data_IF_675434090237
#
_entry.id   IF_675434090237
#
_cell.length_a   1.000
_cell.length_b   1.000
_cell.length_c   1.000
_cell.angle_alpha   90.00
_cell.angle_beta   90.00
_cell.angle_gamma   90.00
#
_symmetry.space_group_name_H-M   'P 1'
#
loop_
_entity.id
_entity.type
_entity.pdbx_description
1 polymer ?
#
# COMPACT_ATOMS: atom_id res chain seq x y z
N UNK A 1 -1.89 1.95 7.94
CA UNK A 1 -3.94 1.98 7.53
C UNK A 1 -4.15 3.29 7.58
N UNK A 2 -4.61 3.84 8.97
CA UNK A 2 -5.01 5.23 9.11
C UNK A 2 -4.33 5.63 8.54
N UNK A 3 -2.98 6.12 8.26
CA UNK A 3 -2.42 7.21 7.35
C UNK A 3 -3.12 7.01 5.66
N UNK A 4 -2.70 5.91 5.12
CA UNK A 4 -3.30 5.66 3.94
C UNK A 4 -4.97 6.02 3.71
N UNK A 5 -5.89 5.78 4.75
CA UNK A 5 -7.47 6.61 4.63
C UNK A 5 -7.50 8.13 4.87
N UNK A 6 -6.42 8.24 5.34
CA UNK A 6 -6.42 10.04 5.76
C UNK A 6 -5.86 10.46 4.59
N UNK A 7 -4.95 9.86 4.41
CA UNK A 7 -4.69 10.54 1.85
C UNK A 7 -5.56 10.81 1.60
N UNK A 8 -6.31 9.18 1.10
CA UNK A 8 -7.37 9.33 0.54
C UNK A 8 -8.96 10.36 1.61
N UNK A 9 -8.63 10.38 2.12
CA UNK A 9 -9.92 11.42 2.90
C UNK A 9 -9.95 12.64 2.23
N UNK A 10 -8.52 13.25 2.52
CA UNK A 10 -8.00 14.60 1.63
C UNK A 10 -8.46 14.37 0.41
N UNK A 11 -7.42 13.26 -0.21
CA UNK A 11 -7.97 13.59 -2.32
C UNK A 11 -9.78 13.35 -2.55
N UNK A 12 -9.79 12.69 -1.40
CA UNK A 12 -11.78 12.48 -1.94
C UNK A 12 -12.28 14.04 -1.80
N UNK A 13 -12.03 14.25 -0.22
CA UNK A 13 -12.60 15.69 -0.37
C UNK A 13 -11.93 17.02 -1.25
N UNK A 14 -10.94 16.82 -1.60
CA UNK A 14 -10.62 17.37 -2.95
C UNK A 14 -11.63 17.59 -4.31
N UNK A 15 -11.16 16.18 -4.53
CA UNK A 15 -12.53 15.74 -5.49
C UNK A 15 -13.65 16.15 -5.28
N UNK A 16 -14.27 15.68 -4.50
CA UNK A 16 -15.95 16.47 -4.01
C UNK A 16 -16.34 18.12 -4.21
N UNK A 17 -15.30 18.64 -3.97
CA UNK A 17 -14.99 20.29 -3.67
C UNK A 17 -14.46 20.77 -5.08
N UNK A 18 -13.93 19.98 -5.97
CA UNK A 18 -13.52 20.79 -7.15
C UNK A 18 -13.02 19.33 -7.98
N UNK A 19 -14.80 18.78 -8.33
CA UNK A 19 -15.30 18.08 -9.17
C UNK A 19 -14.24 18.01 -10.60
N UNK A 20 -13.81 19.23 -11.36
CA UNK A 20 -12.70 18.79 -12.68
C UNK A 20 -11.50 18.68 -12.22
N UNK A 21 -11.64 18.54 -11.39
CA UNK A 21 -9.44 18.24 -10.62
C UNK A 21 -9.89 16.69 -10.38
N UNK A 22 -11.36 15.71 -10.40
CA UNK A 22 -10.89 14.56 -9.24
C UNK A 22 -10.26 13.99 -10.44
N UNK A 23 -10.01 13.50 -11.33
CA UNK A 23 -9.27 12.55 -11.86
C UNK A 23 -6.99 13.11 -11.40
N UNK A 24 -7.28 14.26 -11.37
CA UNK A 24 -5.33 14.73 -10.80
C UNK A 24 -5.47 14.56 -9.39
N UNK A 25 -7.07 14.41 -8.78
CA UNK A 25 -6.47 14.11 -7.58
C UNK A 25 -6.25 12.45 -7.29
N UNK A 26 -7.05 11.60 -7.83
CA UNK A 26 -7.48 9.89 -8.61
C UNK A 26 -5.81 9.96 -8.53
N UNK A 27 -4.80 10.78 -9.47
CA UNK A 27 -3.35 10.26 -10.32
C UNK A 27 -2.74 10.38 -8.70
N UNK A 28 -2.48 11.44 -8.35
CA UNK A 28 -1.72 11.94 -6.98
C UNK A 28 -1.91 11.19 -5.99
N UNK A 29 -3.09 10.34 -5.61
CA UNK A 29 -3.57 9.81 -4.78
C UNK A 29 -3.29 8.01 -5.04
N UNK A 30 -3.23 7.79 -6.28
CA UNK A 30 -2.43 6.40 -6.55
C UNK A 30 -0.70 6.23 -6.78
N UNK A 31 0.01 7.90 -7.20
CA UNK A 31 1.08 7.97 -7.25
C UNK A 31 1.63 8.16 -5.36
N UNK A 32 0.93 8.87 -4.85
CA UNK A 32 1.40 8.65 -3.46
C UNK A 32 0.73 7.42 -2.84
N UNK A 33 0.47 6.17 -3.65
CA UNK A 33 -0.15 5.03 -2.83
C UNK A 33 1.31 4.48 -2.79
N UNK A 34 2.04 4.27 -4.33
CA UNK A 34 3.39 4.22 -5.02
C UNK A 34 4.16 3.88 -3.95
N UNK A 35 4.44 5.60 -3.52
CA UNK A 35 5.51 5.26 -2.41
C UNK A 35 5.27 4.93 -1.46
N UNK A 36 3.80 4.60 -0.97
CA UNK A 36 3.74 3.99 0.52
C UNK A 36 4.36 2.58 0.07
N UNK A 37 3.71 1.86 -1.21
CA UNK A 37 3.72 0.24 -1.60
C UNK A 37 5.17 0.15 -1.55
N UNK A 38 5.94 0.79 -2.13
CA UNK A 38 7.97 1.03 -2.29
C UNK A 38 8.18 0.80 -1.09
N UNK A 39 7.95 1.70 0.01
CA UNK A 39 8.34 1.87 1.00
C UNK A 39 8.44 0.52 1.61
N UNK A 40 7.27 0.21 2.34
CA UNK A 40 6.32 -1.52 2.37
C UNK A 40 7.14 -2.32 2.08
N UNK A 41 7.63 -2.45 0.80
CA UNK A 41 8.42 -3.06 0.28
C UNK A 41 9.40 -3.05 0.31
N UNK A 42 10.38 -1.67 0.86
CA UNK A 42 12.01 -1.77 1.19
C UNK A 42 12.14 -2.27 2.24
N UNK A 43 11.20 -1.79 3.84
CA UNK A 43 10.92 -2.03 5.03
C UNK A 43 10.86 -3.84 5.08
N UNK A 44 9.86 -4.34 4.77
CA UNK A 44 10.01 -5.44 4.91
C UNK A 44 11.34 -6.52 4.42
N UNK A 45 11.96 -6.13 3.59
CA UNK A 45 12.93 -6.56 3.08
C UNK A 45 13.92 -7.17 3.99
N UNK A 46 14.46 -5.58 4.56
CA UNK A 46 14.91 -5.47 5.92
C UNK A 46 14.67 -6.31 6.44
N UNK A 47 13.31 -6.41 6.88
CA UNK A 47 12.91 -7.19 8.02
C UNK A 47 12.89 -8.93 7.55
N UNK A 48 12.56 -9.06 6.93
CA UNK A 48 13.13 -10.93 6.23
C UNK A 48 14.54 -11.00 6.67
N UNK A 49 15.60 -9.92 5.88
CA UNK A 49 17.05 -10.33 6.04
C UNK A 49 17.79 -9.89 7.50
N UNK A 50 17.24 -9.16 8.21
CA UNK A 50 16.79 -9.52 9.67
C UNK A 50 16.80 -10.74 10.63
N UNK A 51 15.58 -11.20 9.89
CA UNK A 51 14.98 -12.76 10.45
C UNK A 51 15.86 -13.92 10.07
N UNK A 52 16.33 -13.79 9.07
CA UNK A 52 17.45 -15.00 8.31
C UNK A 52 18.96 -14.73 9.21
N UNK A 53 19.06 -13.55 9.38
CA UNK A 53 20.33 -12.93 10.26
C UNK A 53 20.01 -13.76 11.44
N UNK A 54 19.05 -13.01 12.61
CA UNK A 54 18.79 -13.98 13.97
C UNK A 54 18.48 -15.67 13.75
N UNK A 55 18.29 -16.35 12.60
CA UNK A 55 18.15 -17.21 12.76
C UNK A 55 19.06 -18.12 12.81
N UNK A 56 19.70 -17.45 11.61
CA UNK A 56 21.37 -18.33 11.54
C UNK A 56 22.24 -18.22 12.57
N UNK A 57 22.07 -16.90 13.88
CA UNK A 57 22.89 -17.45 14.64
C UNK A 57 22.03 -18.06 15.88
N UNK A 58 21.06 -18.31 15.96
CA UNK A 58 20.10 -19.11 16.92
C UNK A 58 19.45 -20.05 16.48
N UNK A 59 19.90 -21.22 15.91
CA UNK A 59 19.19 -22.04 15.11
C UNK A 59 18.07 -22.81 16.06
N UNK A 60 18.47 -23.00 17.30
CA UNK A 60 17.69 -24.21 17.80
C UNK A 60 16.25 -23.41 18.88
N UNK A 61 16.15 -22.29 18.40
CA UNK A 61 14.82 -21.38 19.09
C UNK A 61 13.39 -21.70 18.78
N UNK A 62 13.11 -22.77 17.60
CA UNK A 62 11.91 -22.96 17.73
C UNK A 62 11.22 -21.78 17.05
N UNK A 63 11.76 -21.06 15.81
CA UNK A 63 10.70 -20.52 14.72
C UNK A 63 10.74 -19.46 15.56
N UNK A 64 10.54 -18.49 14.60
CA UNK A 64 10.75 -16.93 14.94
C UNK A 64 9.15 -16.59 15.48
N UNK A 65 8.26 -17.53 15.74
CA UNK A 65 6.94 -17.30 16.99
C UNK A 65 7.46 -17.78 18.08
N UNK A 66 8.41 -18.85 18.90
CA UNK A 66 8.63 -18.80 19.68
C UNK A 66 9.69 -18.05 20.55
N UNK A 67 10.68 -16.92 20.12
CA UNK A 67 11.15 -16.37 20.17
C UNK A 67 10.54 -14.75 20.27
N UNK A 68 9.39 -14.71 19.63
CA UNK A 68 8.76 -13.41 19.43
C UNK A 68 8.08 -12.83 21.00
N UNK A 69 7.19 -13.99 21.76
CA UNK A 69 6.05 -13.34 22.56
C UNK A 69 6.55 -12.29 23.65
N UNK A 70 8.01 -12.11 24.58
CA UNK A 70 8.80 -11.35 24.90
C UNK A 70 9.61 -10.35 24.35
N UNK A 71 9.58 -10.45 23.15
CA UNK A 71 10.55 -9.53 22.51
C UNK A 71 10.17 -8.87 20.95
N UNK A 72 8.73 -9.13 20.94
CA UNK A 72 7.86 -8.52 19.56
C UNK A 72 8.26 -6.71 19.69
N UNK A 73 9.19 -6.72 18.40
CA UNK A 73 8.67 -5.24 18.60
C UNK A 73 7.16 -4.37 18.16
N UNK A 74 6.67 -4.16 19.62
CA UNK A 74 4.89 -3.78 19.39
C UNK A 74 4.58 -3.19 18.40
N UNK A 75 5.56 -2.43 17.45
CA UNK A 75 5.06 -1.39 16.44
C UNK A 75 5.49 -1.90 15.03
N UNK A 76 6.35 -2.99 15.05
CA UNK A 76 6.55 -3.64 13.66
C UNK A 76 5.80 -4.56 13.35
N UNK A 77 4.37 -4.17 12.68
CA UNK A 77 3.31 -4.44 12.40
C UNK A 77 3.69 -5.99 11.48
N UNK A 78 2.81 -7.13 12.00
CA UNK A 78 3.15 -8.64 12.00
C UNK A 78 2.91 -8.47 10.95
N UNK A 79 3.42 -9.88 9.94
CA UNK A 79 3.26 -10.42 8.82
C UNK A 79 1.95 -10.60 8.57
N UNK A 80 0.71 -11.20 9.64
CA UNK A 80 -0.60 -11.38 9.43
C UNK A 80 -1.49 -10.44 8.94
N UNK A 81 -0.98 -8.69 9.07
CA UNK A 81 -1.41 -7.45 8.02
C UNK A 81 -1.23 -7.59 6.91
N UNK A 82 -0.63 -8.27 6.31
CA UNK A 82 0.57 -7.86 4.83
C UNK A 82 -0.89 -8.44 3.96
N UNK A 83 -2.01 -9.05 4.34
CA UNK A 83 -3.09 -9.01 3.19
C UNK A 83 -3.83 -7.88 3.62
N UNK A 84 -4.60 -7.81 4.88
CA UNK A 84 -5.25 -6.49 4.79
C UNK A 84 -4.86 -5.41 4.14
N UNK A 85 -3.50 -5.48 4.25
CA UNK A 85 -3.21 -4.09 4.17
C UNK A 85 -3.01 -3.87 2.45
N UNK A 86 -2.65 -5.07 1.67
CA UNK A 86 -2.30 -4.96 0.05
C UNK A 86 -3.81 -4.62 -0.15
N UNK A 87 -4.81 -5.30 0.49
CA UNK A 87 -6.72 -5.01 -0.32
C UNK A 87 -6.45 -3.62 0.00
N UNK A 88 -6.15 -2.91 1.42
CA UNK A 88 -6.57 -1.65 1.70
C UNK A 88 -6.34 -0.66 0.37
N UNK A 89 -5.14 -0.57 0.16
CA UNK A 89 -3.80 0.34 -0.77
C UNK A 89 -4.27 0.50 -2.23
N UNK A 90 -4.89 -1.09 -2.72
CA UNK A 90 -5.81 -1.51 -4.16
C UNK A 90 -7.10 -1.05 -3.90
N UNK A 91 -7.64 -1.27 -2.98
CA UNK A 91 -9.21 -0.89 -2.77
C UNK A 91 -9.48 0.80 -2.65
N UNK A 92 -8.51 1.39 -2.04
CA UNK A 92 -8.17 3.12 -1.92
C UNK A 92 -7.96 3.33 -3.01
N UNK A 93 -7.23 3.17 -3.92
CA UNK A 93 -6.59 3.49 -5.10
C UNK A 93 -7.93 3.33 -6.19
N UNK A 94 -8.41 1.96 -6.03
CA UNK A 94 -9.58 2.19 -6.84
C UNK A 94 -11.29 2.61 -6.58
N UNK A 95 -11.45 3.02 -5.12
CA UNK A 95 -12.02 3.84 -4.88
C UNK A 95 -12.30 5.48 -5.42
N UNK A 96 -11.23 5.80 -5.58
CA UNK A 96 -10.13 7.24 -5.84
C UNK A 96 -10.61 7.42 -7.54
N UNK A 97 -10.47 6.32 -8.18
CA UNK A 97 -10.76 6.05 -10.01
C UNK A 97 -12.23 6.24 -9.81
N UNK A 98 -12.67 5.15 -9.01
CA UNK A 98 -14.34 5.39 -9.29
C UNK A 98 -15.13 6.38 -8.73
N UNK A 99 -14.25 7.34 -7.88
CA UNK A 99 -14.97 8.56 -7.60
C UNK A 99 -14.91 9.70 -8.29
N UNK A 100 -13.83 9.38 -9.23
CA UNK A 100 -13.66 10.54 -10.74
C UNK A 100 -14.61 10.39 -11.67
N UNK A 101 -15.00 8.95 -11.81
CA UNK A 101 -15.79 8.86 -12.96
C UNK A 101 -17.61 9.23 -12.29
N UNK A 102 -17.80 8.69 -11.11
CA UNK A 102 -18.79 9.27 -10.72
C UNK A 102 -19.52 10.67 -11.00
N UNK A 103 -18.31 11.29 -10.53
CA UNK A 103 -17.98 12.89 -10.57
C UNK A 103 -18.51 13.72 -12.05
N UNK A 104 -18.23 12.26 -12.92
CA UNK A 104 -18.43 12.81 -14.46
C UNK A 104 -17.04 13.73 -14.58
N UNK A 105 -16.20 13.55 -14.13
CA UNK A 105 -15.00 14.38 -14.57
C UNK A 105 -14.06 14.51 -15.71
N UNK A 106 -14.08 15.53 -16.58
CA UNK A 106 -13.65 15.71 -17.48
C UNK A 106 -12.31 14.77 -18.01
N UNK A 107 -12.23 13.86 -18.84
CA UNK A 107 -10.98 12.94 -18.49
C UNK A 107 -10.55 12.67 -20.52
N UNK A 108 -9.37 12.78 -20.62
CA UNK A 108 -8.80 11.91 -21.80
C UNK A 108 -8.91 10.36 -21.49
N UNK A 109 -8.95 9.83 -22.96
CA UNK A 109 -8.46 8.30 -23.10
C UNK A 109 -6.58 8.25 -21.96
N UNK A 110 -5.74 8.89 -22.15
CA UNK A 110 -3.97 9.31 -21.32
C UNK A 110 -4.55 9.07 -19.96
N UNK A 111 -5.34 9.50 -19.40
CA UNK A 111 -5.94 10.00 -17.99
C UNK A 111 -6.65 8.15 -17.44
N UNK A 112 -6.89 7.82 -18.20
CA UNK A 112 -7.72 6.29 -17.89
C UNK A 112 -6.80 5.84 -17.79
N UNK A 113 -5.47 5.18 -18.79
CA UNK A 113 -4.57 4.49 -19.01
C UNK A 113 -3.45 4.90 -17.43
N UNK A 114 -3.06 5.98 -17.59
CA UNK A 114 -2.38 5.77 -16.37
C UNK A 114 -2.80 6.01 -15.14
N UNK A 115 -3.84 6.07 -14.92
CA UNK A 115 -5.03 5.44 -13.46
C UNK A 115 -4.85 4.19 -13.53
N UNK A 116 -4.97 3.52 -14.53
CA UNK A 116 -5.07 1.49 -14.87
C UNK A 116 -3.21 0.99 -14.86
N UNK A 117 -2.41 2.10 -15.26
CA UNK A 117 -1.44 1.60 -15.34
C UNK A 117 -0.30 2.27 -14.03
N UNK A 118 -1.06 3.13 -12.84
CA UNK A 118 -0.75 2.94 -11.92
C UNK A 118 -1.42 1.81 -10.86
N UNK A 119 -2.71 1.72 -11.03
CA UNK A 119 -3.20 0.19 -10.23
C UNK A 119 -2.40 -0.90 -10.57
N UNK A 120 -2.10 -1.08 -11.67
CA UNK A 120 -1.72 -2.62 -12.18
C UNK A 120 0.21 -2.70 -12.00
N UNK A 121 0.74 -1.55 -11.43
CA UNK A 121 2.25 -1.17 -11.12
C UNK A 121 2.37 -1.38 -9.51
N UNK A 122 1.06 -0.77 -9.02
CA UNK A 122 0.77 -0.58 -7.95
C UNK A 122 0.82 -2.48 -6.62
N UNK A 123 -0.11 -3.19 -7.47
CA UNK A 123 -0.55 -4.26 -7.47
C UNK A 123 0.80 -5.16 -7.70
N UNK A 124 1.24 -5.20 -9.15
CA UNK A 124 2.41 -5.99 -9.25
C UNK A 124 3.41 -5.66 -8.34
N UNK A 125 3.79 -4.42 -7.54
CA UNK A 125 4.80 -4.29 -6.71
C UNK A 125 3.81 -5.69 -4.97
N UNK A 126 2.98 -5.02 -4.68
CA UNK A 126 2.47 -5.39 -3.27
C UNK A 126 2.25 -7.17 -3.90
N UNK A 127 2.29 -7.83 -5.09
CA UNK A 127 2.14 -9.05 -5.10
C UNK A 127 3.27 -9.58 -5.52
N UNK A 128 4.61 -9.25 -6.02
CA UNK A 128 5.75 -9.22 -6.30
C UNK A 128 6.64 -9.89 -4.82
N UNK A 129 6.05 -9.12 -4.05
CA UNK A 129 6.92 -9.13 -3.03
C UNK A 129 7.41 -9.91 -2.27
N UNK A 130 8.64 -10.60 -2.09
CA UNK A 130 9.30 -11.77 -2.15
C UNK A 130 9.34 -12.33 -0.76
N UNK A 131 8.78 -11.91 0.30
CA UNK A 131 8.26 -11.89 2.06
C UNK A 131 7.21 -12.56 2.42
N UNK A 132 6.14 -13.83 1.30
CA UNK A 132 5.55 -14.04 1.44
C UNK A 132 7.03 -15.84 1.41
#
# INVERSE_FOLDING_TARGET
MIFAVAIFSVFAVAALAHPDFAWTAAFAHGATTMAIVLQWCHHGVRTKQIKEYLLELNPDQGGWERWLPSRRPRTILGSRWLISTKGVLLGLEIASMLLAELLKAPRGSFSLLLGAGLLLANAAFLFTNPKE
#
